data_IF_413519126593
#
_entry.id   IF_413519126593
#
_cell.length_a   1.000
_cell.length_b   1.000
_cell.length_c   1.000
_cell.angle_alpha   90.00
_cell.angle_beta   90.00
_cell.angle_gamma   90.00
#
_symmetry.space_group_name_H-M   'P 1'
#
loop_
_entity.id
_entity.type
_entity.pdbx_description
1 polymer ?
#
# COMPACT_ATOMS: atom_id res chain seq x y z
N UNK A 1 0.89 -2.27 32.61
CA UNK A 1 2.04 -3.25 31.85
C UNK A 1 2.41 -3.05 30.64
N UNK A 2 3.96 -3.06 30.45
CA UNK A 2 3.72 -3.00 28.20
C UNK A 2 4.29 -3.78 28.04
N UNK A 3 3.59 -4.21 26.97
CA UNK A 3 3.40 -5.21 25.85
C UNK A 3 4.31 -5.24 25.37
N UNK A 4 4.92 -6.61 25.24
CA UNK A 4 6.51 -6.37 24.68
C UNK A 4 6.19 -6.66 22.66
N UNK A 5 6.73 -5.87 22.15
CA UNK A 5 6.33 -6.09 21.42
C UNK A 5 7.19 -7.40 20.84
N UNK A 6 6.95 -8.51 19.96
CA UNK A 6 7.89 -9.25 19.48
C UNK A 6 7.88 -8.94 17.95
N UNK A 7 9.08 -8.58 17.26
CA UNK A 7 9.62 -8.56 15.81
C UNK A 7 9.65 -9.79 15.74
N UNK A 8 8.93 -10.22 14.91
CA UNK A 8 9.37 -11.71 13.77
C UNK A 8 9.50 -11.29 12.45
N UNK A 9 10.75 -11.89 12.47
CA UNK A 9 11.64 -11.33 10.90
C UNK A 9 11.37 -12.68 10.55
N UNK A 10 10.06 -12.50 9.60
CA UNK A 10 9.91 -13.47 8.71
C UNK A 10 10.77 -13.61 7.76
N UNK A 11 11.40 -14.42 7.31
CA UNK A 11 12.42 -14.81 6.33
C UNK A 11 12.07 -14.13 5.03
N UNK A 12 12.63 -13.09 4.14
CA UNK A 12 12.02 -12.41 3.15
C UNK A 12 11.76 -13.30 1.83
N UNK A 13 12.82 -14.52 1.97
CA UNK A 13 12.85 -14.99 0.57
C UNK A 13 11.17 -15.62 0.59
N UNK A 14 10.54 -16.06 1.42
CA UNK A 14 9.35 -16.24 1.36
C UNK A 14 7.86 -15.69 0.80
N UNK A 15 8.65 -14.38 0.48
CA UNK A 15 7.63 -12.70 0.17
C UNK A 15 8.06 -12.63 -0.96
N UNK A 16 7.70 -12.50 -2.07
CA UNK A 16 7.72 -11.93 -3.27
C UNK A 16 7.91 -10.35 -3.43
N UNK A 17 9.07 -9.51 -3.62
CA UNK A 17 9.88 -8.60 -3.34
C UNK A 17 8.06 -7.16 -4.07
N UNK A 18 7.32 -7.87 -4.87
CA UNK A 18 5.87 -7.00 -4.87
C UNK A 18 5.10 -7.17 -3.97
N UNK A 19 5.25 -7.61 -2.64
CA UNK A 19 4.31 -7.53 -1.65
C UNK A 19 4.40 -6.26 -0.71
N UNK A 20 3.53 -6.03 -0.12
CA UNK A 20 3.41 -4.73 0.53
C UNK A 20 2.08 -4.63 2.20
N UNK A 21 2.76 -4.51 2.98
CA UNK A 21 1.29 -4.57 4.08
C UNK A 21 0.91 -2.87 3.92
N UNK A 22 -0.48 -2.68 4.07
CA UNK A 22 -0.66 -1.47 3.34
C UNK A 22 -1.81 -1.05 5.02
N UNK A 23 -1.41 -0.05 6.13
CA UNK A 23 -1.85 -0.21 7.16
C UNK A 23 -2.57 1.31 6.88
N UNK A 24 -3.77 1.78 7.90
CA UNK A 24 -4.28 3.29 7.79
C UNK A 24 -3.41 3.81 9.61
N UNK A 25 -2.94 4.96 8.79
CA UNK A 25 -2.40 6.20 10.24
C UNK A 25 -2.56 5.98 11.48
N UNK A 26 -4.07 5.75 11.47
CA UNK A 26 -4.21 5.83 13.11
C UNK A 26 -4.18 4.43 13.60
N UNK A 27 -3.59 3.14 12.63
CA UNK A 27 -3.33 2.07 13.40
C UNK A 27 -1.70 2.04 14.10
N UNK A 28 -1.44 2.70 13.88
CA UNK A 28 0.16 3.16 14.19
C UNK A 28 0.40 3.57 15.80
N UNK A 29 -0.83 4.29 16.07
CA UNK A 29 -0.84 5.30 17.41
C UNK A 29 -2.00 4.83 18.83
N UNK A 30 -2.71 3.64 17.60
CA UNK A 30 -3.98 3.38 18.68
C UNK A 30 -3.90 2.13 19.98
N UNK A 31 -2.22 2.09 20.04
CA UNK A 31 -1.72 0.66 20.86
C UNK A 31 -1.47 1.60 22.52
N UNK A 32 -1.95 3.14 22.94
CA UNK A 32 -1.55 3.70 23.99
C UNK A 32 -2.42 4.26 25.01
N UNK A 33 -3.54 4.04 24.81
CA UNK A 33 -5.16 4.39 25.05
C UNK A 33 -6.21 3.26 25.05
N UNK A 34 -6.03 2.08 25.09
CA UNK A 34 -6.97 1.60 25.05
C UNK A 34 -7.60 0.57 26.18
N UNK A 35 -8.33 1.53 26.94
CA UNK A 35 -9.54 0.54 27.69
C UNK A 35 -10.90 0.41 27.11
N UNK A 36 -11.39 1.00 25.93
CA UNK A 36 -12.38 1.04 25.16
C UNK A 36 -12.66 -0.33 24.03
N UNK A 37 -12.95 -1.07 23.76
CA UNK A 37 -12.96 -2.41 23.00
C UNK A 37 -13.86 -2.16 21.73
N UNK A 38 -12.61 -0.88 21.03
CA UNK A 38 -12.84 -1.07 19.37
C UNK A 38 -12.27 -1.87 18.84
N UNK A 39 -12.67 -3.01 18.14
CA UNK A 39 -11.99 -3.83 17.40
C UNK A 39 -10.84 -2.86 16.57
N UNK A 40 -9.78 -3.96 16.72
CA UNK A 40 -8.67 -3.06 16.13
C UNK A 40 -8.20 -3.01 14.36
N UNK A 41 -7.64 -2.11 14.43
CA UNK A 41 -7.96 -2.05 12.98
C UNK A 41 -7.39 -3.06 11.48
N UNK A 42 -8.25 -3.33 10.72
CA UNK A 42 -7.47 -4.04 10.06
C UNK A 42 -6.14 -3.37 8.91
N UNK A 43 -5.09 -3.79 8.36
CA UNK A 43 -4.44 -3.88 7.79
C UNK A 43 -4.48 -4.58 6.20
N UNK A 44 -4.15 -3.73 4.99
CA UNK A 44 -4.14 -5.06 3.78
C UNK A 44 -3.22 -5.31 3.64
N UNK A 45 -2.85 -6.85 2.88
CA UNK A 45 -1.66 -7.13 2.58
C UNK A 45 -2.07 -7.18 0.82
N UNK A 46 -1.09 -6.62 0.10
CA UNK A 46 -1.70 -6.65 -1.29
C UNK A 46 0.03 -7.16 -2.05
N UNK A 47 -0.27 -7.83 -3.11
CA UNK A 47 1.02 -8.97 -4.00
C UNK A 47 0.75 -7.82 -5.01
N UNK A 48 1.71 -7.82 -5.99
CA UNK A 48 1.13 -7.27 -7.50
C UNK A 48 2.34 -7.99 -8.34
N UNK A 49 1.36 -9.09 -9.04
CA UNK A 49 1.86 -9.96 -10.26
C UNK A 49 1.44 -10.54 -11.44
N UNK A 50 1.36 -11.60 -12.29
CA UNK A 50 1.31 -11.67 -13.40
C UNK A 50 -0.62 -11.53 -13.50
N UNK A 51 -1.26 -12.12 -12.79
CA UNK A 51 -2.60 -12.00 -12.62
C UNK A 51 -3.11 -10.49 -12.49
N UNK A 52 -2.54 -9.95 -11.92
CA UNK A 52 -2.84 -8.08 -11.33
C UNK A 52 -2.34 -8.09 -9.56
N UNK A 53 -2.97 -7.49 -9.30
CA UNK A 53 -2.65 -7.22 -7.67
C UNK A 53 -3.95 -7.89 -7.21
N UNK A 54 -3.35 -9.15 -6.14
CA UNK A 54 -4.36 -9.27 -5.36
C UNK A 54 -4.27 -8.97 -4.13
N UNK A 55 -5.26 -8.68 -3.21
CA UNK A 55 -5.48 -7.69 -2.43
C UNK A 55 -6.11 -8.77 -0.96
N UNK A 56 -5.72 -8.62 0.22
CA UNK A 56 -6.46 -9.27 1.20
C UNK A 56 -6.09 -8.67 2.84
N UNK A 57 -7.41 -8.74 3.77
CA UNK A 57 -7.05 -8.51 4.69
C UNK A 57 -5.72 -9.40 5.60
N UNK A 58 -5.11 -8.15 6.65
CA UNK A 58 -3.80 -8.66 7.41
C UNK A 58 -4.61 -9.03 8.86
N UNK A 59 -4.94 -10.27 9.32
CA UNK A 59 -4.95 -10.99 10.26
C UNK A 59 -3.54 -11.14 10.90
N UNK A 60 -2.90 -10.33 11.23
CA UNK A 60 -1.75 -9.95 11.94
C UNK A 60 -2.10 -9.69 13.46
N UNK A 61 -1.72 -11.00 14.65
CA UNK A 61 -2.10 -10.64 15.90
C UNK A 61 -3.28 -11.56 16.19
N UNK A 62 -4.01 -12.55 15.51
CA UNK A 62 -4.43 -13.36 16.43
C UNK A 62 -4.20 -14.29 15.86
N UNK A 63 -3.71 -15.28 16.92
CA UNK A 63 -3.04 -16.57 17.15
C UNK A 63 -3.73 -17.91 16.42
N UNK A 64 -4.12 -17.76 15.39
CA UNK A 64 -4.88 -18.83 14.83
C UNK A 64 -4.41 -19.21 13.14
N UNK A 65 -4.53 -20.48 13.46
CA UNK A 65 -3.75 -21.05 12.02
C UNK A 65 -4.88 -20.87 10.65
N UNK A 66 -6.08 -19.87 10.95
CA UNK A 66 -6.50 -20.41 9.85
C UNK A 66 -6.43 -18.93 8.77
N UNK A 67 -5.37 -18.46 8.26
CA UNK A 67 -4.92 -17.71 7.19
C UNK A 67 -5.22 -18.06 6.35
N UNK A 68 -5.57 -19.22 5.82
CA UNK A 68 -6.17 -19.56 4.33
C UNK A 68 -7.34 -19.02 4.25
N UNK A 69 -8.08 -18.93 4.89
CA UNK A 69 -10.15 -18.62 4.84
C UNK A 69 -9.93 -16.82 4.47
N UNK A 70 -8.89 -16.03 4.83
CA UNK A 70 -9.14 -14.81 4.67
C UNK A 70 -9.58 -14.76 2.80
N UNK A 71 -10.77 -13.80 2.67
CA UNK A 71 -11.06 -13.29 1.50
C UNK A 71 -10.01 -13.02 0.90
N UNK A 72 -9.58 -12.94 -0.29
CA UNK A 72 -8.69 -12.76 -1.43
C UNK A 72 -9.48 -11.46 -2.18
N UNK A 73 -8.97 -10.88 -3.15
CA UNK A 73 -9.44 -9.66 -4.16
C UNK A 73 -8.17 -9.97 -5.06
N UNK A 74 -8.97 -9.96 -6.24
CA UNK A 74 -7.72 -9.58 -7.55
C UNK A 74 -8.27 -8.48 -8.06
N UNK A 75 -7.50 -7.28 -8.42
CA UNK A 75 -7.92 -6.42 -8.81
C UNK A 75 -7.09 -6.47 -10.65
N UNK A 76 -7.18 -5.99 -11.92
CA UNK A 76 -6.91 -5.92 -13.14
C UNK A 76 -5.67 -4.83 -12.69
N UNK A 77 -4.53 -5.42 -13.38
CA UNK A 77 -3.39 -4.19 -13.37
C UNK A 77 -3.20 -4.18 -14.71
N UNK A 78 -2.62 -3.40 -15.41
CA UNK A 78 -1.97 -3.15 -16.70
C UNK A 78 -0.97 -4.34 -17.04
N UNK A 79 -0.03 -5.08 -17.96
CA UNK A 79 0.53 -6.24 -18.51
C UNK A 79 1.90 -6.35 -17.92
N UNK A 80 2.56 -5.23 -17.47
CA UNK A 80 3.88 -4.79 -17.16
C UNK A 80 3.32 -4.76 -15.30
N UNK A 81 4.42 -5.77 -14.93
CA UNK A 81 4.32 -6.16 -13.70
C UNK A 81 4.48 -5.15 -12.52
N UNK A 82 4.51 -4.57 -11.68
CA UNK A 82 5.37 -3.93 -10.96
C UNK A 82 6.20 -4.86 -9.56
N UNK A 83 7.92 -4.94 -9.69
CA UNK A 83 8.75 -5.17 -9.77
C UNK A 83 8.93 -5.01 -7.90
N UNK A 84 8.41 -3.97 -7.57
CA UNK A 84 8.24 -3.20 -6.44
C UNK A 84 6.61 -2.80 -5.82
N UNK A 85 6.19 -3.17 -4.86
CA UNK A 85 5.08 -2.41 -4.26
C UNK A 85 5.29 -1.82 -3.30
N UNK A 86 4.25 -0.49 -2.94
CA UNK A 86 4.34 0.08 -1.59
C UNK A 86 2.97 0.74 -1.78
N UNK A 87 2.45 0.55 -0.67
CA UNK A 87 0.74 1.42 -0.29
C UNK A 87 0.65 1.61 1.37
N UNK A 88 -0.67 2.09 0.94
CA UNK A 88 -1.43 2.90 2.23
C UNK A 88 -2.89 2.84 2.01
N UNK A 89 -3.32 2.43 3.12
CA UNK A 89 -5.06 2.89 3.41
C UNK A 89 -5.02 4.16 3.73
N UNK A 90 -5.88 4.68 3.05
CA UNK A 90 -6.05 6.69 3.44
C UNK A 90 -7.37 6.73 3.07
N UNK A 91 -8.10 7.87 3.60
CA UNK A 91 -9.49 8.21 3.43
C UNK A 91 -9.30 8.86 2.06
N UNK A 92 -10.38 8.41 1.12
CA UNK A 92 -10.63 8.79 -0.46
C UNK A 92 -10.34 10.12 -0.58
N UNK A 93 -11.11 11.20 0.49
CA UNK A 93 -11.00 12.14 0.83
C UNK A 93 -9.72 13.34 0.01
N UNK A 94 -8.94 12.49 0.85
CA UNK A 94 -7.37 12.64 0.82
C UNK A 94 -6.44 12.28 -0.69
N UNK A 95 -7.01 11.76 -1.61
CA UNK A 95 -6.73 10.70 -3.12
C UNK A 95 -7.59 11.64 -4.35
N UNK A 96 -8.78 12.21 -3.79
CA UNK A 96 -10.13 12.20 -4.73
C UNK A 96 -9.19 12.47 -6.12
N UNK A 97 -8.16 13.68 -6.24
CA UNK A 97 -7.66 14.00 -7.36
C UNK A 97 -6.89 12.96 -7.91
N UNK A 98 -7.13 11.91 -7.62
CA UNK A 98 -6.21 10.32 -7.62
C UNK A 98 -7.44 9.42 -8.19
N UNK A 99 -8.68 9.90 -8.15
CA UNK A 99 -9.73 9.21 -8.23
C UNK A 99 -10.50 8.96 -9.54
N UNK A 100 -10.78 7.94 -10.54
CA UNK A 100 -11.72 8.16 -11.21
C UNK A 100 -13.02 9.00 -11.29
N UNK A 101 -13.71 10.07 -11.77
CA UNK A 101 -14.82 10.30 -11.81
C UNK A 101 -16.23 9.87 -10.96
N UNK A 102 -15.96 8.22 -11.79
CA UNK A 102 -17.04 7.44 -12.07
C UNK A 102 -16.76 6.83 -10.02
N UNK A 103 -15.78 6.57 -9.95
CA UNK A 103 -15.03 6.19 -8.73
C UNK A 103 -15.38 7.08 -6.88
N UNK A 104 -15.28 8.76 -7.36
CA UNK A 104 -15.21 9.72 -6.39
C UNK A 104 -16.86 9.44 -6.02
N UNK A 105 -16.29 9.93 -4.55
CA UNK A 105 -17.87 9.46 -3.46
C UNK A 105 -18.56 7.74 -3.11
N UNK A 106 -17.98 6.97 -4.01
CA UNK A 106 -18.45 5.73 -3.67
C UNK A 106 -17.44 5.07 -2.27
N UNK A 107 -16.47 5.13 -1.81
CA UNK A 107 -16.05 5.07 -0.62
C UNK A 107 -15.64 5.92 0.20
N UNK A 108 -15.61 5.80 1.64
CA UNK A 108 -14.77 6.24 2.89
C UNK A 108 -13.27 6.10 2.84
N UNK A 109 -12.51 5.21 2.29
CA UNK A 109 -11.61 4.07 2.68
C UNK A 109 -10.86 3.48 0.47
N UNK A 110 -9.92 4.62 0.66
CA UNK A 110 -9.09 4.31 -0.60
C UNK A 110 -7.47 3.47 0.18
N UNK A 111 -6.96 2.52 -1.25
CA UNK A 111 -5.92 2.29 -1.55
C UNK A 111 -5.23 3.55 -2.59
N UNK A 112 -4.42 3.49 -1.62
CA UNK A 112 -3.42 4.36 -2.47
C UNK A 112 -2.04 3.71 -2.79
N UNK A 113 -1.39 3.32 -4.14
CA UNK A 113 -0.79 2.31 -4.03
C UNK A 113 0.27 2.53 -5.15
N UNK A 114 1.78 2.55 -5.17
CA UNK A 114 2.94 3.16 -5.92
C UNK A 114 3.79 1.51 -6.29
N UNK A 115 3.92 1.29 -7.45
CA UNK A 115 4.59 0.48 -8.02
C UNK A 115 6.09 0.49 -8.66
N UNK A 116 7.24 -0.03 -8.62
CA UNK A 116 8.02 0.30 -9.46
C UNK A 116 8.40 -0.87 -10.59
N UNK A 117 8.00 -0.65 -11.90
CA UNK A 117 8.18 -1.55 -12.97
C UNK A 117 9.48 -1.78 -13.99
N UNK A 118 10.38 -0.77 -13.42
CA UNK A 118 11.84 -0.67 -13.65
C UNK A 118 12.66 0.21 -14.34
N UNK A 119 11.43 1.20 -15.18
CA UNK A 119 11.68 2.39 -15.53
C UNK A 119 10.83 3.56 -14.62
N UNK A 120 9.74 3.42 -14.33
CA UNK A 120 8.77 3.94 -13.59
C UNK A 120 8.56 3.88 -12.38
N UNK A 121 7.64 5.09 -11.74
CA UNK A 121 7.14 4.93 -10.08
C UNK A 121 5.41 5.16 -10.85
N UNK A 122 4.89 4.53 -11.48
CA UNK A 122 3.41 4.71 -11.49
C UNK A 122 2.35 5.12 -10.11
N UNK A 123 1.47 5.88 -9.84
CA UNK A 123 0.79 6.48 -8.89
C UNK A 123 -0.85 5.69 -9.13
N UNK A 124 -1.14 4.64 -8.30
CA UNK A 124 -2.88 4.97 -8.55
C UNK A 124 -3.40 4.73 -7.44
N UNK A 125 -4.76 4.79 -7.35
CA UNK A 125 -5.88 4.96 -6.08
C UNK A 125 -7.27 4.00 -6.93
N UNK A 126 -7.67 3.49 -5.76
CA UNK A 126 -8.39 2.40 -5.55
C UNK A 126 -9.75 2.54 -4.32
N UNK A 127 -10.98 2.61 -4.89
CA UNK A 127 -11.75 2.56 -3.40
C UNK A 127 -11.99 1.60 -3.05
N UNK A 128 -12.09 1.17 -1.53
CA UNK A 128 -12.37 0.16 -0.67
C UNK A 128 -14.17 0.14 -0.27
N UNK A 129 -14.99 -0.63 -0.66
CA UNK A 129 -16.21 -0.91 -0.17
C UNK A 129 -15.70 -1.33 0.99
N UNK A 130 -16.60 -0.92 1.93
CA UNK A 130 -16.99 -1.60 3.09
C UNK A 130 -15.79 -1.08 4.37
N UNK A 131 -15.18 -0.10 4.10
CA UNK A 131 -14.24 0.25 4.79
C UNK A 131 -12.28 0.02 4.55
N UNK A 132 -11.68 0.26 5.81
CA UNK A 132 -10.64 0.20 6.06
C UNK A 132 -9.74 -0.78 5.66
N UNK A 133 -10.73 -2.12 5.92
CA UNK A 133 -10.26 -3.32 5.41
C UNK A 133 -11.23 -4.26 4.29
N UNK A 134 -11.74 -3.25 3.98
CA UNK A 134 -13.08 -3.82 2.94
C UNK A 134 -12.30 -4.41 1.44
N UNK A 135 -13.26 -4.54 0.33
CA UNK A 135 -12.98 -4.96 -1.10
C UNK A 135 -12.32 -4.13 -1.96
N UNK A 136 -11.38 -3.96 -2.39
CA UNK A 136 -12.08 -3.20 -3.74
C UNK A 136 -13.22 -3.23 -4.89
N UNK A 137 -13.59 -2.22 -5.31
CA UNK A 137 -14.82 -2.38 -6.41
C UNK A 137 -14.81 -3.49 -7.21
N UNK A 138 -15.87 -4.22 -7.53
CA UNK A 138 -15.83 -5.33 -8.52
C UNK A 138 -15.28 -4.44 -9.81
N UNK A 139 -15.64 -3.08 -10.11
CA UNK A 139 -14.93 -3.27 -11.18
C UNK A 139 -14.00 -1.56 -11.33
N UNK A 140 -12.74 -2.14 -10.03
CA UNK A 140 -11.82 -1.02 -9.75
C UNK A 140 -10.61 -1.85 -10.76
N UNK A 141 -9.86 -1.47 -11.24
CA UNK A 141 -8.54 -1.45 -11.99
C UNK A 141 -7.98 -0.57 -11.36
N UNK A 142 -6.33 -1.34 -11.50
CA UNK A 142 -5.13 -0.75 -11.20
C UNK A 142 -4.91 0.47 -12.59
N UNK A 143 -4.79 1.79 -12.26
CA UNK A 143 -4.82 2.34 -13.38
C UNK A 143 -3.98 3.55 -13.00
N UNK A 144 -2.48 3.81 -13.66
CA UNK A 144 -1.52 4.68 -13.29
C UNK A 144 -2.48 6.17 -13.45
N UNK A 145 -2.37 7.31 -12.29
CA UNK A 145 -2.61 8.24 -12.69
C UNK A 145 -1.24 9.43 -13.30
N UNK A 146 -0.26 9.65 -12.45
CA UNK A 146 0.82 9.66 -12.70
C UNK A 146 2.45 9.22 -12.58
N UNK A 147 3.21 9.22 -13.13
CA UNK A 147 4.50 9.22 -12.60
C UNK A 147 5.18 9.90 -11.67
N UNK A 148 5.71 9.43 -10.82
CA UNK A 148 6.81 9.66 -9.63
C UNK A 148 7.91 9.88 -10.79
N UNK A 149 8.60 11.27 -10.55
CA UNK A 149 9.22 11.94 -11.59
C UNK A 149 10.96 10.95 -10.97
N UNK A 150 11.54 10.62 -11.84
CA UNK A 150 12.96 9.96 -11.01
C UNK A 150 14.20 10.98 -11.97
N UNK A 151 15.23 10.95 -10.95
CA UNK A 151 16.54 11.85 -11.28
C UNK A 151 16.83 10.95 -12.79
N UNK A 152 17.27 11.51 -13.92
CA UNK A 152 17.85 11.13 -15.12
C UNK A 152 18.93 9.85 -14.56
N UNK A 153 19.74 10.31 -13.33
CA UNK A 153 20.46 9.18 -13.31
C UNK A 153 20.64 7.59 -13.09
N UNK A 154 21.78 7.21 -14.07
CA UNK A 154 21.37 5.58 -14.51
C UNK A 154 20.82 4.87 -12.32
N UNK A 155 21.64 5.70 -11.48
CA UNK A 155 21.01 4.83 -10.42
C UNK A 155 19.54 5.02 -9.87
N UNK A 156 19.46 5.89 -10.53
CA UNK A 156 17.49 5.83 -10.23
C UNK A 156 16.60 4.64 -10.49
N UNK A 157 17.48 4.01 -11.72
CA UNK A 157 16.82 3.26 -12.13
C UNK A 157 16.93 1.06 -11.45
N UNK A 158 17.52 1.76 -10.12
CA UNK A 158 18.02 0.39 -9.26
C UNK A 158 17.14 1.22 -8.03
N UNK A 159 16.28 0.91 -8.30
CA UNK A 159 15.02 0.78 -6.76
C UNK A 159 15.53 -0.48 -6.43
N UNK A 160 15.80 -0.52 -5.07
CA UNK A 160 15.88 -1.89 -4.15
C UNK A 160 14.84 -1.74 -2.74
N UNK A 161 14.20 -1.00 -2.79
CA UNK A 161 13.02 -0.97 -1.83
C UNK A 161 12.10 0.33 -1.79
N UNK A 162 10.77 0.24 -1.73
CA UNK A 162 10.11 1.35 -1.72
C UNK A 162 9.26 0.86 0.09
N UNK A 163 8.64 2.40 0.01
CA UNK A 163 7.84 2.76 1.45
C UNK A 163 7.17 3.62 1.57
N UNK A 164 5.67 3.08 1.72
CA UNK A 164 4.85 4.46 1.56
C UNK A 164 3.91 5.05 2.88
N UNK A 165 4.45 6.56 3.27
CA UNK A 165 3.72 6.34 4.53
C UNK A 165 2.43 7.10 4.72
N UNK A 166 1.17 6.44 5.24
CA UNK A 166 0.06 6.85 4.90
C UNK A 166 -0.65 8.50 5.29
N UNK A 167 0.39 8.73 6.48
CA UNK A 167 0.09 9.65 6.91
C UNK A 167 -0.17 11.11 6.06
N UNK A 168 1.22 11.17 5.52
CA UNK A 168 1.04 12.26 4.41
C UNK A 168 1.61 12.16 2.99
N UNK A 169 1.13 10.80 2.99
CA UNK A 169 1.19 9.93 1.51
C UNK A 169 2.69 10.43 0.85
N UNK A 170 3.82 10.18 1.40
CA UNK A 170 5.42 10.58 1.64
C UNK A 170 5.57 9.45 1.05
N UNK A 171 5.98 8.93 -0.62
CA UNK A 171 6.73 8.30 -0.99
C UNK A 171 8.71 8.19 -0.35
N UNK A 172 9.23 6.94 0.16
CA UNK A 172 10.82 6.73 0.05
C UNK A 172 10.99 5.92 -0.94
N UNK A 173 12.73 5.96 -1.61
CA UNK A 173 12.85 4.57 -2.58
C UNK A 173 13.81 4.56 -1.86
N UNK A 174 15.19 3.58 -1.85
CA UNK A 174 16.11 3.37 -1.58
C UNK A 174 16.59 2.75 -2.70
N UNK A 175 17.92 3.11 -2.83
CA UNK A 175 18.51 3.01 -4.78
C UNK A 175 19.56 1.98 -3.81
N UNK A 176 20.22 1.42 -5.06
CA UNK A 176 21.46 0.41 -4.90
C UNK A 176 22.76 0.68 -4.28
N UNK A 177 22.65 2.39 -4.84
CA UNK A 177 23.91 3.24 -4.31
C UNK A 177 23.82 3.72 -2.91
N UNK A 178 22.82 3.10 -2.09
CA UNK A 178 22.27 3.35 -1.00
C UNK A 178 21.69 4.76 -0.50
N UNK A 179 21.15 5.41 -1.55
CA UNK A 179 21.32 6.57 -1.44
C UNK A 179 19.78 6.49 -0.83
N UNK A 180 18.94 7.41 -0.66
CA UNK A 180 16.96 8.20 -0.32
C UNK A 180 16.52 8.95 -1.41
N UNK A 181 16.05 8.54 -2.06
CA UNK A 181 15.02 9.92 -2.29
C UNK A 181 13.35 9.90 -1.89
N UNK A 182 12.83 10.95 -2.18
CA UNK A 182 11.81 11.36 -1.03
C UNK A 182 10.76 12.20 -1.70
N UNK A 183 9.58 11.62 -2.18
CA UNK A 183 8.29 13.00 -2.60
C UNK A 183 7.25 12.75 -1.92
N UNK A 184 6.45 13.81 -1.91
CA UNK A 184 4.93 14.03 -1.35
C UNK A 184 4.09 13.72 -2.60
N UNK A 185 3.41 12.76 -2.70
CA UNK A 185 2.48 12.21 -3.98
C UNK A 185 1.13 13.02 -3.73
N UNK A 186 0.58 13.34 -2.94
CA UNK A 186 -0.83 14.14 -2.98
C UNK A 186 -0.31 15.28 -3.25
N UNK A 187 0.82 15.98 -3.28
CA UNK A 187 0.94 17.09 -3.76
C UNK A 187 2.23 17.02 -5.19
N UNK A 188 2.51 16.10 -5.73
CA UNK A 188 3.20 15.71 -6.45
C UNK A 188 4.51 16.38 -6.33
N UNK A 189 5.14 16.34 -5.32
CA UNK A 189 6.23 17.20 -5.31
C UNK A 189 7.50 16.28 -4.95
N UNK A 190 8.78 16.61 -5.52
CA UNK A 190 9.75 16.15 -5.10
C UNK A 190 10.36 16.81 -3.57
N UNK A 191 10.83 16.19 -2.67
CA UNK A 191 11.62 16.56 -1.21
C UNK A 191 13.13 17.07 -1.25
#
# INVERSE_FOLDING_TARGET
>A
SRAKLQMEEVERHRMPASIAAMCPAEALNSRQNSSSSTAPMPCLLASAGPEGLVVRPSRMGQGGSNFLEAPQWTVPMPEESWKLLAGAVVRCSRVAGLLREEEEGTAEWCLLLVGWDGEMLPVAALPLLDGRGGQPAASARVLPVFDVPLPRVKAARDIQALHLEPRRGRLWAVLANGDLLAWELLQARSL
#
